data_IF_795228584900
#
_entry.id   IF_795228584900
#
_cell.length_a   1.000
_cell.length_b   1.000
_cell.length_c   1.000
_cell.angle_alpha   90.00
_cell.angle_beta   90.00
_cell.angle_gamma   90.00
#
_symmetry.space_group_name_H-M   'P 1'
#
loop_
_entity.id
_entity.type
_entity.pdbx_description
1 polymer ?
#
# COMPACT_ATOMS: atom_id res chain seq x y z
N UNK A 1 -15.34 -6.92 9.76
CA UNK A 1 -13.56 -8.11 9.30
C UNK A 1 -13.41 -8.53 10.72
N UNK A 2 -13.22 -9.82 10.93
CA UNK A 2 -12.59 -10.84 11.73
C UNK A 2 -11.01 -11.20 11.43
N UNK A 3 -10.17 -11.79 12.62
CA UNK A 3 -9.27 -12.44 12.37
C UNK A 3 -8.96 -13.39 12.34
N UNK A 4 -9.82 -14.49 12.83
CA UNK A 4 -9.79 -15.76 12.32
C UNK A 4 -10.34 -16.31 11.07
N UNK A 5 -11.42 -15.10 10.21
CA UNK A 5 -11.52 -15.41 8.51
C UNK A 5 -10.43 -15.18 8.00
N UNK A 6 -10.59 -16.26 6.95
CA UNK A 6 -9.75 -15.85 5.54
C UNK A 6 -10.10 -14.76 4.61
N UNK A 7 -9.44 -13.76 4.38
CA UNK A 7 -9.89 -12.61 3.49
C UNK A 7 -10.98 -13.05 2.10
N UNK A 8 -11.64 -12.48 1.81
CA UNK A 8 -12.87 -12.70 1.36
C UNK A 8 -12.01 -12.99 -0.25
N UNK A 9 -12.93 -14.05 -1.19
CA UNK A 9 -12.35 -13.87 -2.92
C UNK A 9 -12.48 -12.75 -2.98
N UNK A 10 -13.07 -11.72 -3.44
CA UNK A 10 -12.51 -10.19 -3.33
C UNK A 10 -11.29 -9.74 -3.39
N UNK A 11 -10.38 -10.14 -2.39
CA UNK A 11 -9.22 -9.39 -2.56
C UNK A 11 -8.23 -10.99 -3.42
N UNK A 12 -7.18 -9.90 -4.48
CA UNK A 12 -6.57 -11.25 -4.74
C UNK A 12 -5.08 -11.07 -4.48
N UNK A 13 -4.87 -12.07 -4.30
CA UNK A 13 -3.14 -12.26 -3.42
C UNK A 13 -2.10 -11.85 -4.94
N UNK A 14 -1.04 -11.08 -4.51
CA UNK A 14 -0.13 -10.22 -4.66
C UNK A 14 1.24 -11.16 -5.07
N UNK A 15 1.39 -12.63 -4.13
CA UNK A 15 1.93 -13.39 -3.84
C UNK A 15 3.24 -12.79 -3.29
N UNK A 16 4.67 -13.85 -3.28
CA UNK A 16 5.49 -13.36 -2.73
C UNK A 16 6.01 -11.98 -2.27
N UNK A 17 6.80 -11.27 -1.31
CA UNK A 17 7.38 -9.92 -1.27
C UNK A 17 8.28 -10.38 -0.94
N UNK A 18 9.31 -9.25 -1.04
CA UNK A 18 11.12 -9.09 -0.67
C UNK A 18 10.60 -9.70 1.35
N UNK A 19 12.09 -9.97 1.25
CA UNK A 19 12.45 -10.27 2.57
C UNK A 19 12.64 -8.78 3.43
N UNK A 20 12.50 -7.88 3.06
CA UNK A 20 13.10 -6.82 3.74
C UNK A 20 11.74 -6.52 4.27
N UNK A 21 10.71 -7.24 3.90
CA UNK A 21 8.79 -6.88 4.67
C UNK A 21 8.39 -5.82 4.02
N UNK A 22 7.29 -5.44 4.76
CA UNK A 22 6.43 -4.07 3.98
C UNK A 22 6.62 -3.19 5.23
N UNK A 23 6.95 -1.71 4.88
CA UNK A 23 7.10 -0.09 5.36
C UNK A 23 5.69 -0.22 5.69
N UNK A 24 5.59 0.49 6.93
CA UNK A 24 4.36 1.94 6.93
C UNK A 24 4.63 2.89 7.41
N UNK A 25 4.29 3.92 7.03
CA UNK A 25 4.77 5.35 7.21
C UNK A 25 3.51 6.32 7.18
N UNK A 26 3.15 6.93 8.56
CA UNK A 26 2.26 8.05 9.12
C UNK A 26 2.49 8.90 9.27
N UNK A 27 2.26 10.16 8.20
CA UNK A 27 3.00 11.41 8.59
C UNK A 27 1.74 12.30 9.09
N UNK A 28 1.68 13.61 10.20
CA UNK A 28 0.53 14.21 10.15
C UNK A 28 1.64 15.54 9.81
N UNK A 29 0.88 16.50 8.90
CA UNK A 29 1.47 18.19 8.98
C UNK A 29 0.52 18.83 9.78
N UNK A 30 1.41 20.02 10.40
CA UNK A 30 0.41 20.99 11.18
C UNK A 30 1.37 22.09 11.09
N UNK A 31 0.56 23.26 11.03
CA UNK A 31 0.67 24.37 10.65
C UNK A 31 0.11 25.09 11.99
N UNK A 32 1.16 25.79 12.34
CA UNK A 32 1.63 26.86 13.61
C UNK A 32 1.45 28.24 13.24
N UNK A 33 0.61 28.85 13.76
CA UNK A 33 -0.57 29.87 13.98
C UNK A 33 0.45 30.77 14.80
N UNK A 34 1.64 31.80 14.38
CA UNK A 34 2.16 32.63 14.97
C UNK A 34 1.55 33.83 15.47
N UNK A 35 1.42 34.12 16.65
CA UNK A 35 0.79 35.58 16.52
C UNK A 35 1.95 36.61 16.83
N UNK A 36 2.05 37.88 16.48
CA UNK A 36 3.25 39.10 16.12
C UNK A 36 3.59 38.87 17.91
N UNK A 37 2.64 38.87 19.28
CA UNK A 37 3.18 39.28 20.34
C UNK A 37 3.54 37.95 20.85
N UNK A 38 3.83 36.84 20.55
CA UNK A 38 4.09 35.79 21.07
C UNK A 38 4.91 35.07 20.28
N UNK A 39 6.57 35.03 20.71
CA UNK A 39 7.25 33.74 20.56
C UNK A 39 7.24 32.44 20.17
N UNK A 40 5.88 32.04 20.85
CA UNK A 40 5.52 30.61 20.72
C UNK A 40 4.03 30.55 19.81
N UNK A 41 3.84 29.40 19.28
CA UNK A 41 2.36 29.15 18.43
C UNK A 41 1.23 29.66 19.37
N UNK A 42 0.19 30.20 19.07
CA UNK A 42 -0.61 30.37 19.66
C UNK A 42 -1.57 29.01 19.20
N UNK A 43 -1.86 28.98 18.02
CA UNK A 43 -2.41 27.20 17.92
C UNK A 43 -2.11 26.80 16.75
N UNK A 44 -2.14 25.10 16.78
CA UNK A 44 -1.40 24.21 16.07
C UNK A 44 -2.43 23.87 15.59
N UNK A 45 -2.89 23.55 13.83
CA UNK A 45 -3.84 23.11 12.78
C UNK A 45 -2.95 22.00 12.00
N UNK A 46 -3.84 20.76 12.19
CA UNK A 46 -3.57 19.51 11.22
C UNK A 46 -4.03 19.93 10.15
N UNK A 47 -3.22 20.14 9.22
CA UNK A 47 -3.50 20.43 7.88
C UNK A 47 -3.64 18.92 6.60
N UNK A 48 -2.54 17.84 6.95
CA UNK A 48 -3.04 16.77 6.22
C UNK A 48 -2.92 15.43 7.04
N UNK A 49 -3.11 14.48 6.73
CA UNK A 49 -2.80 12.54 6.99
C UNK A 49 -2.75 11.90 5.94
N UNK A 50 -1.31 11.37 5.93
CA UNK A 50 -0.52 11.11 4.94
C UNK A 50 -0.35 9.51 5.90
N UNK A 51 -0.48 8.36 4.81
CA UNK A 51 -0.45 7.13 5.46
C UNK A 51 0.10 6.18 3.64
N UNK A 52 1.24 5.81 4.33
CA UNK A 52 2.08 5.16 2.81
C UNK A 52 2.44 3.28 3.08
N UNK A 53 2.13 2.82 2.59
CA UNK A 53 3.03 1.24 2.52
C UNK A 53 3.90 1.25 1.18
N UNK A 54 5.14 0.77 2.11
CA UNK A 54 6.50 0.46 0.77
C UNK A 54 6.53 -1.18 1.08
N UNK A 55 6.26 -1.61 -0.55
CA UNK A 55 6.59 -3.13 -0.37
C UNK A 55 7.40 -3.25 -1.68
N UNK A 56 8.04 -4.33 -1.51
CA UNK A 56 8.89 -4.94 -3.18
C UNK A 56 8.24 -6.39 -3.09
N UNK A 57 7.17 -6.38 -4.63
CA UNK A 57 6.99 -7.58 -4.82
C UNK A 57 8.16 -8.51 -5.42
N UNK A 58 8.58 -9.86 -5.51
CA UNK A 58 9.15 -10.81 -6.06
C UNK A 58 8.89 -11.48 -6.70
N UNK A 59 7.45 -11.69 -6.83
CA UNK A 59 6.74 -12.94 -7.69
C UNK A 59 6.08 -12.20 -8.98
N UNK A 60 6.82 -12.24 -10.14
CA UNK A 60 5.79 -11.78 -10.98
C UNK A 60 4.40 -12.29 -11.50
N UNK A 61 3.20 -11.81 -10.83
CA UNK A 61 1.91 -12.93 -10.96
C UNK A 61 1.62 -10.95 -12.22
N UNK A 62 0.28 -11.52 -12.94
CA UNK A 62 -0.32 -10.97 -13.85
C UNK A 62 -1.08 -9.74 -12.74
N UNK A 63 -1.45 -9.52 -11.87
CA UNK A 63 -2.02 -8.82 -10.87
C UNK A 63 -0.71 -7.55 -10.53
N UNK A 64 0.48 -8.43 -9.98
CA UNK A 64 1.31 -7.74 -9.53
C UNK A 64 1.99 -6.50 -10.45
N UNK A 65 2.17 -7.31 -11.97
CA UNK A 65 2.63 -6.94 -13.46
C UNK A 65 1.27 -5.38 -13.32
N UNK A 66 0.48 -5.60 -13.36
CA UNK A 66 -0.43 -4.36 -13.83
C UNK A 66 -1.33 -3.44 -12.48
N UNK A 67 -0.24 -3.86 -11.15
CA UNK A 67 -0.02 -2.85 -10.22
C UNK A 67 0.70 -1.98 -10.53
N UNK A 68 1.75 -2.16 -10.97
CA UNK A 68 3.23 -1.92 -10.96
C UNK A 68 2.96 -1.11 -12.46
N UNK A 69 2.34 -1.38 -13.45
CA UNK A 69 1.93 -0.60 -15.13
C UNK A 69 0.57 -0.38 -14.59
N UNK A 70 0.07 0.92 -14.36
CA UNK A 70 -1.35 1.24 -14.18
C UNK A 70 -1.81 1.34 -15.73
N UNK A 71 -3.03 0.87 -15.73
CA UNK A 71 -4.06 0.65 -16.88
C UNK A 71 -3.23 -0.31 -18.23
N UNK A 72 -2.27 -1.18 -17.20
CA UNK A 72 -1.41 -2.32 -18.70
C UNK A 72 -2.53 -3.23 -18.71
N UNK A 73 -2.92 -3.90 -19.90
CA UNK A 73 -3.74 -5.04 -20.24
C UNK A 73 -2.89 -6.11 -20.62
N UNK A 74 -2.96 -7.47 -19.74
CA UNK A 74 -2.48 -8.53 -20.49
C UNK A 74 -3.42 -9.56 -21.51
N UNK A 75 -2.60 -9.94 -22.74
CA UNK A 75 -3.34 -10.38 -23.89
C UNK A 75 -2.42 -11.26 -24.38
N UNK A 76 -3.27 -12.81 -24.44
CA UNK A 76 -2.38 -14.16 -24.86
C UNK A 76 -2.03 -13.89 -26.69
N UNK A 77 -1.00 -13.89 -27.18
CA UNK A 77 -0.55 -13.93 -28.32
C UNK A 77 -0.61 -14.96 -28.88
N UNK A 78 0.11 -16.37 -28.36
CA UNK A 78 0.07 -17.46 -28.98
C UNK A 78 0.88 -18.20 -28.12
N UNK A 79 0.04 -19.64 -27.92
CA UNK A 79 0.97 -20.81 -26.87
C UNK A 79 0.79 -20.28 -25.20
N UNK A 80 1.97 -20.23 -24.77
CA UNK A 80 2.53 -19.31 -23.75
C UNK A 80 2.90 -18.22 -23.04
N UNK A 81 3.08 -17.14 -24.43
CA UNK A 81 3.18 -16.25 -24.97
C UNK A 81 2.35 -15.17 -24.77
N UNK A 82 2.42 -14.54 -23.26
CA UNK A 82 1.81 -13.25 -22.94
C UNK A 82 1.85 -12.30 -23.33
N UNK A 83 1.55 -10.93 -23.75
CA UNK A 83 1.94 -9.62 -24.06
C UNK A 83 1.19 -8.94 -23.17
N UNK A 84 2.42 -7.87 -22.83
CA UNK A 84 1.61 -6.88 -21.70
C UNK A 84 1.85 -5.06 -22.18
N UNK A 85 0.61 -4.82 -22.66
CA UNK A 85 0.44 -3.49 -23.21
C UNK A 85 -0.43 -2.34 -22.65
N UNK A 86 1.39 -1.56 -22.55
CA UNK A 86 1.24 -0.61 -21.30
C UNK A 86 1.16 1.14 -21.68
N UNK A 87 -0.32 1.67 -21.40
CA UNK A 87 -0.54 2.74 -21.63
C UNK A 87 0.27 4.14 -21.57
N UNK A 88 0.64 4.89 -23.11
CA UNK A 88 1.65 6.15 -22.94
C UNK A 88 0.85 7.37 -21.73
N UNK A 89 -0.39 6.94 -21.62
CA UNK A 89 -1.23 7.90 -20.67
C UNK A 89 -2.43 7.26 -19.70
N UNK A 90 -1.87 6.29 -18.54
CA UNK A 90 -2.75 5.78 -17.83
C UNK A 90 -2.80 7.00 -16.90
N UNK A 91 -4.43 6.73 -16.68
CA UNK A 91 -5.34 7.08 -15.58
C UNK A 91 -4.89 6.94 -14.03
N UNK A 92 -5.54 7.14 -12.91
CA UNK A 92 -5.19 6.87 -11.79
C UNK A 92 -6.03 5.55 -11.34
N UNK A 93 -5.24 4.72 -10.86
CA UNK A 93 -5.97 3.62 -10.17
C UNK A 93 -6.11 3.25 -8.60
N UNK A 94 -7.00 3.29 -8.56
CA UNK A 94 -7.53 3.02 -6.87
C UNK A 94 -7.70 1.28 -6.78
N UNK A 95 -6.55 1.08 -5.09
CA UNK A 95 -7.06 -0.46 -5.51
C UNK A 95 -7.74 -0.58 -3.22
N UNK A 96 -8.27 -1.46 -3.30
CA UNK A 96 -8.24 -1.44 -1.65
C UNK A 96 -6.72 -2.02 -1.35
N UNK A 97 -6.08 -2.51 -0.25
CA UNK A 97 -4.59 -3.07 0.05
C UNK A 97 -5.04 -3.73 1.34
N UNK A 98 -4.71 -4.99 1.36
CA UNK A 98 -4.77 -5.73 2.80
C UNK A 98 -3.56 -6.41 3.02
N UNK A 99 -3.06 -6.04 4.22
CA UNK A 99 -1.92 -6.84 4.52
C UNK A 99 -1.96 -7.30 6.05
N UNK A 100 -1.66 -8.67 6.10
CA UNK A 100 -1.42 -9.21 7.43
C UNK A 100 -0.23 -10.21 7.84
N UNK A 101 0.01 -9.41 8.84
CA UNK A 101 1.09 -9.97 9.38
C UNK A 101 0.97 -10.66 11.00
N UNK A 102 1.90 -11.98 11.09
CA UNK A 102 1.62 -13.38 12.59
C UNK A 102 2.92 -12.80 13.01
N UNK A 103 2.51 -11.71 14.47
CA UNK A 103 3.89 -12.25 15.32
C UNK A 103 4.09 -12.78 16.46
N UNK A 104 4.52 -14.10 16.56
CA UNK A 104 4.13 -15.12 17.81
C UNK A 104 2.69 -15.63 17.75
N UNK A 105 1.86 -15.53 18.87
CA UNK A 105 0.40 -15.23 18.64
C UNK A 105 -0.51 -14.17 18.42
N UNK A 106 0.21 -13.43 18.14
CA UNK A 106 -0.58 -12.21 18.18
C UNK A 106 -0.86 -12.14 16.03
N UNK A 107 -2.07 -11.94 15.80
CA UNK A 107 -2.40 -11.75 14.07
C UNK A 107 -2.93 -10.26 14.00
N UNK A 108 -2.33 -9.75 13.44
CA UNK A 108 -2.33 -8.36 13.03
C UNK A 108 -3.07 -8.00 11.25
N UNK A 109 -4.51 -7.13 11.24
CA UNK A 109 -4.41 -7.61 9.89
C UNK A 109 -4.80 -5.77 9.97
N UNK A 110 -3.99 -4.95 8.76
CA UNK A 110 -4.12 -3.83 8.32
C UNK A 110 -5.28 -3.56 7.00
N UNK A 111 -6.11 -2.88 6.72
CA UNK A 111 -6.71 -3.00 5.55
C UNK A 111 -6.94 -1.23 5.11
N UNK A 112 -6.59 -1.02 3.93
CA UNK A 112 -6.57 0.40 3.39
C UNK A 112 -7.76 0.36 2.40
N UNK A 113 -8.76 0.83 2.74
CA UNK A 113 -9.86 0.63 1.55
C UNK A 113 -9.79 1.16 0.19
N UNK A 114 -9.39 2.79 -0.01
CA UNK A 114 -8.79 3.69 -0.97
C UNK A 114 -7.35 3.19 -0.71
N UNK A 115 -6.20 3.06 -1.89
CA UNK A 115 -4.69 3.37 -2.00
C UNK A 115 -4.43 3.22 -3.62
N UNK A 116 -3.48 4.03 -4.00
CA UNK A 116 -3.21 4.59 -4.91
C UNK A 116 -1.87 4.08 -5.19
N UNK A 117 -0.76 3.31 -6.03
CA UNK A 117 0.41 3.00 -5.95
C UNK A 117 1.27 4.87 -6.60
N UNK A 118 1.57 5.55 -5.73
CA UNK A 118 2.19 6.77 -5.85
C UNK A 118 3.80 6.70 -6.55
N UNK A 119 3.87 6.02 -5.71
CA UNK A 119 5.71 5.50 -6.13
C UNK A 119 6.09 4.44 -6.26
N UNK A 120 7.27 4.10 -7.37
CA UNK A 120 7.72 2.44 -8.04
C UNK A 120 9.16 2.94 -7.96
N UNK A 121 9.81 1.78 -7.44
CA UNK A 121 11.27 1.66 -7.51
C UNK A 121 11.82 1.53 -8.95
N UNK A 122 13.24 1.76 -9.43
CA UNK A 122 13.72 1.52 -10.83
C UNK A 122 13.76 -0.40 -10.61
N UNK A 123 13.12 -1.26 -11.57
CA UNK A 123 13.31 -2.56 -11.68
C UNK A 123 14.66 -2.90 -12.27
N UNK A 124 15.47 -3.41 -11.59
CA UNK A 124 17.18 -3.80 -11.83
C UNK A 124 16.87 -5.44 -12.33
N UNK A 125 17.24 -5.73 -13.87
CA UNK A 125 17.31 -6.61 -14.18
C UNK A 125 19.16 -6.90 -14.00
N UNK A 126 19.18 -7.80 -13.10
CA UNK A 126 20.51 -8.53 -13.12
C UNK A 126 20.68 -10.19 -13.02
N UNK A 127 21.53 -10.40 -13.36
CA UNK A 127 21.77 -11.60 -13.30
C UNK A 127 21.52 -12.66 -12.57
N UNK A 128 22.00 -12.08 -10.95
CA UNK A 128 22.13 -12.85 -9.99
C UNK A 128 20.95 -11.91 -8.81
N UNK A 129 20.17 -11.00 -9.56
CA UNK A 129 19.39 -10.82 -8.02
C UNK A 129 17.74 -10.77 -8.63
N UNK A 130 17.55 -11.38 -8.11
CA UNK A 130 15.79 -11.36 -7.81
C UNK A 130 15.27 -10.11 -8.39
N UNK A 131 14.11 -10.32 -9.52
CA UNK A 131 13.38 -9.11 -10.06
C UNK A 131 12.27 -8.72 -8.55
N UNK A 132 12.75 -7.19 -8.04
CA UNK A 132 11.67 -6.82 -7.52
C UNK A 132 11.08 -5.76 -8.03
N UNK A 133 10.02 -5.37 -8.00
CA UNK A 133 8.87 -4.60 -8.28
C UNK A 133 8.62 -4.14 -6.79
N UNK A 134 9.64 -3.08 -6.73
CA UNK A 134 9.09 -2.03 -5.27
C UNK A 134 8.39 -1.09 -5.52
N UNK A 135 7.30 -1.37 -4.60
CA UNK A 135 5.78 0.27 -5.05
C UNK A 135 5.48 0.41 -3.43
N UNK A 136 5.23 1.74 -3.85
CA UNK A 136 4.80 2.99 -2.73
C UNK A 136 3.36 2.89 -2.51
N UNK A 137 2.69 2.49 -1.94
CA UNK A 137 0.88 3.15 -2.29
C UNK A 137 0.28 3.86 -0.86
N UNK A 138 0.12 5.09 -1.53
CA UNK A 138 -0.89 6.29 -0.61
C UNK A 138 -2.37 5.94 -0.31
N UNK A 139 -2.84 5.76 1.20
CA UNK A 139 -4.04 5.83 1.36
C UNK A 139 -4.62 7.02 1.02
N UNK A 140 -5.78 6.83 0.70
CA UNK A 140 -7.02 8.33 0.83
C UNK A 140 -7.39 7.85 1.39
N UNK A 141 -8.12 9.31 2.26
CA UNK A 141 -9.55 9.62 2.91
C UNK A 141 -10.54 8.77 1.67
N UNK A 142 -11.35 8.04 2.66
CA UNK A 142 -12.82 7.53 2.05
C UNK A 142 -13.84 7.75 2.36
N UNK A 143 -15.34 7.92 1.64
CA UNK A 143 -16.24 8.73 2.49
C UNK A 143 -16.39 8.29 4.23
N UNK A 144 -15.57 7.19 4.64
CA UNK A 144 -15.65 6.64 5.99
C UNK A 144 -14.72 7.82 6.76
N UNK A 145 -14.85 7.78 7.63
CA UNK A 145 -13.79 8.81 8.61
C UNK A 145 -12.75 8.59 9.11
N UNK A 146 -11.95 6.81 8.64
CA UNK A 146 -10.70 6.27 8.53
C UNK A 146 -10.07 6.61 7.65
N UNK A 147 -8.68 6.43 7.14
CA UNK A 147 -8.16 5.90 5.91
C UNK A 147 -7.42 5.03 5.73
N UNK A 148 -7.43 4.33 7.08
CA UNK A 148 -6.56 2.79 7.06
C UNK A 148 -7.38 2.23 8.97
N UNK A 149 -7.83 0.50 8.59
CA UNK A 149 -8.50 -0.32 9.58
C UNK A 149 -7.17 -1.49 9.84
N UNK A 150 -6.45 -1.20 10.96
CA UNK A 150 -5.84 -1.95 11.75
C UNK A 150 -6.61 -3.00 12.90
N UNK A 151 -6.65 -4.21 12.58
CA UNK A 151 -6.97 -4.97 13.25
C UNK A 151 -6.26 -6.23 14.00
N UNK A 152 -6.11 -5.75 15.72
CA UNK A 152 -5.23 -6.87 16.39
C UNK A 152 -5.67 -7.79 17.16
N UNK A 153 -5.31 -8.86 17.46
CA UNK A 153 -5.94 -9.67 18.56
C UNK A 153 -4.59 -9.74 19.92
N UNK A 154 -4.04 -8.41 19.90
CA UNK A 154 -2.82 -8.19 21.04
C UNK A 154 -3.80 -8.01 22.12
N UNK A 155 -3.78 -8.81 23.47
CA UNK A 155 -4.37 -8.02 24.51
C UNK A 155 -4.18 -6.68 25.27
N UNK A 156 -2.30 -6.46 24.57
CA UNK A 156 -2.35 -5.18 25.08
C UNK A 156 -3.50 -3.87 24.67
N UNK A 157 -3.53 -3.99 23.32
CA UNK A 157 -5.15 -3.09 22.99
C UNK A 157 -6.38 -3.04 23.67
N UNK A 158 -6.89 -3.80 24.52
CA UNK A 158 -8.13 -3.62 24.87
C UNK A 158 -7.64 -2.96 26.50
N UNK A 159 -7.06 -1.58 26.34
CA UNK A 159 -7.39 -0.77 27.47
C UNK A 159 -7.61 0.01 27.46
#
# INVERSE_FOLDING_TARGET
MDLDSAWDAAWTDLGFMSDDGVSMEYSTDVEDINAWQSLSPVRRVLTSVDMTLGFTAIELKARTITAYFPGSTISLVSGAIQRLDIPAAPGPQEFAFGLEWIDGDIKNRLVVARGEITARESLSLGRSSAVGLGMTVSAYASSAPEIATWLSNDPAWAA
#
